data_IF_112741166236
#
_entry.id   IF_112741166236
#
_cell.length_a   1.000
_cell.length_b   1.000
_cell.length_c   1.000
_cell.angle_alpha   90.00
_cell.angle_beta   90.00
_cell.angle_gamma   90.00
#
_symmetry.space_group_name_H-M   'P 1'
#
loop_
_entity.id
_entity.type
_entity.pdbx_description
1 polymer ?
#
# COMPACT_ATOMS: atom_id res chain seq x y z
N UNK A 1 21.00 -17.47 11.82
CA UNK A 1 22.07 -17.60 11.05
C UNK A 1 22.53 -16.16 10.07
N UNK A 2 23.87 -16.03 9.91
CA UNK A 2 24.04 -15.30 9.07
C UNK A 2 24.78 -16.01 7.68
N UNK A 3 24.23 -17.27 7.43
CA UNK A 3 25.21 -18.40 6.56
C UNK A 3 23.81 -18.14 4.98
N UNK A 4 23.53 -17.33 4.72
CA UNK A 4 22.90 -16.75 3.71
C UNK A 4 21.39 -18.13 3.57
N UNK A 5 21.41 -19.31 4.24
CA UNK A 5 20.38 -19.79 3.94
C UNK A 5 18.81 -19.53 4.85
N UNK A 6 19.02 -18.61 5.57
CA UNK A 6 17.67 -18.02 5.99
C UNK A 6 17.12 -16.15 6.03
N UNK A 7 16.12 -16.44 4.96
CA UNK A 7 15.90 -14.77 5.12
C UNK A 7 14.17 -14.79 4.80
N UNK A 8 14.08 -13.62 4.97
CA UNK A 8 12.48 -12.70 5.09
C UNK A 8 12.76 -11.78 3.81
N UNK A 9 11.25 -12.89 2.84
CA UNK A 9 10.00 -11.99 2.42
C UNK A 9 9.13 -11.33 3.05
N UNK A 10 9.28 -10.10 2.78
CA UNK A 10 7.70 -9.20 3.80
C UNK A 10 7.68 -8.04 2.31
N UNK A 11 6.25 -7.91 2.97
CA UNK A 11 6.04 -6.43 2.62
C UNK A 11 6.67 -4.87 3.42
N UNK A 12 6.02 -4.13 3.23
CA UNK A 12 6.06 -3.18 3.87
C UNK A 12 5.80 -2.17 5.12
N UNK A 13 4.78 -3.41 5.56
CA UNK A 13 3.90 -3.38 6.87
C UNK A 13 5.30 -3.98 8.13
N UNK A 14 6.23 -5.10 7.52
CA UNK A 14 7.33 -5.02 8.60
C UNK A 14 8.22 -3.90 8.84
N UNK A 15 8.70 -2.96 7.97
CA UNK A 15 8.79 -1.66 8.12
C UNK A 15 7.79 -0.45 9.04
N UNK A 16 6.86 -0.57 8.59
CA UNK A 16 5.58 -0.04 9.51
C UNK A 16 5.65 -0.42 10.71
N UNK A 17 5.57 -1.59 10.83
CA UNK A 17 5.73 -2.05 12.81
C UNK A 17 6.30 -1.85 13.79
N UNK A 18 7.77 -1.03 13.11
CA UNK A 18 8.82 -0.22 13.61
C UNK A 18 8.37 1.41 14.26
N UNK A 19 7.39 2.00 13.37
CA UNK A 19 6.58 3.17 13.78
C UNK A 19 5.43 2.63 14.49
N UNK A 20 4.77 1.76 14.80
CA UNK A 20 3.69 1.26 15.27
C UNK A 20 4.17 0.97 16.59
N UNK A 21 4.83 -0.11 16.93
CA UNK A 21 5.25 -0.55 18.40
C UNK A 21 6.25 0.25 18.95
N UNK A 22 6.09 0.59 20.50
CA UNK A 22 7.87 1.03 21.30
C UNK A 22 8.05 -0.22 22.05
N UNK A 23 7.80 -1.42 21.25
CA UNK A 23 8.59 -2.57 22.26
C UNK A 23 8.46 -3.57 20.94
N UNK A 24 8.94 -3.13 19.80
CA UNK A 24 9.03 -4.04 18.88
C UNK A 24 10.58 -4.55 19.06
N UNK A 25 10.77 -6.39 19.18
CA UNK A 25 11.80 -6.95 19.83
C UNK A 25 13.03 -7.40 18.53
N UNK A 26 12.77 -6.15 17.35
CA UNK A 26 14.03 -6.08 16.67
C UNK A 26 13.70 -4.30 16.02
N UNK A 27 14.49 -3.97 15.06
CA UNK A 27 15.41 -3.12 14.35
C UNK A 27 15.38 -3.50 13.35
N UNK A 28 14.37 -2.70 12.54
CA UNK A 28 14.41 -3.08 10.45
C UNK A 28 16.04 -2.94 9.85
N UNK A 29 16.74 -1.75 10.68
CA UNK A 29 17.99 -1.36 9.31
C UNK A 29 18.87 -1.97 10.41
N UNK A 30 19.16 -2.16 11.53
CA UNK A 30 20.32 -2.79 12.61
C UNK A 30 20.66 -3.73 12.67
N UNK A 31 18.88 -4.75 12.32
CA UNK A 31 18.94 -6.41 12.87
C UNK A 31 18.83 -7.20 11.34
N UNK A 32 18.37 -6.53 10.38
CA UNK A 32 18.70 -6.96 9.13
C UNK A 32 18.95 -5.85 7.90
N UNK A 33 19.68 -6.57 7.07
CA UNK A 33 20.40 -6.13 5.95
C UNK A 33 19.31 -6.05 4.78
N UNK A 34 19.31 -5.18 3.86
CA UNK A 34 18.46 -5.25 2.76
C UNK A 34 19.28 -6.17 1.61
N UNK A 35 18.50 -7.09 1.26
CA UNK A 35 19.17 -7.53 0.01
C UNK A 35 18.28 -6.63 -1.20
N UNK A 36 17.22 -7.33 -1.66
CA UNK A 36 16.92 -6.72 -2.91
C UNK A 36 15.03 -5.78 -2.46
N UNK A 37 14.60 -4.93 -3.27
CA UNK A 37 13.49 -4.55 -3.38
C UNK A 37 13.04 -5.96 -4.15
N UNK A 38 11.94 -6.44 -4.20
CA UNK A 38 11.64 -7.14 -5.04
C UNK A 38 10.40 -6.83 -6.01
N UNK A 39 9.44 -6.06 -5.54
CA UNK A 39 8.56 -5.48 -6.39
C UNK A 39 7.84 -4.22 -5.40
N UNK A 40 7.36 -3.70 -6.46
CA UNK A 40 6.88 -2.11 -5.85
C UNK A 40 4.95 -1.85 -6.45
N UNK A 41 4.08 -1.72 -5.90
CA UNK A 41 2.91 -1.33 -6.12
C UNK A 41 2.40 0.53 -6.07
N UNK A 42 2.50 0.86 -7.41
CA UNK A 42 2.68 2.47 -7.41
C UNK A 42 1.39 3.10 -6.88
N UNK A 43 -0.08 2.15 -6.53
CA UNK A 43 -1.10 2.69 -6.09
C UNK A 43 -1.90 2.00 -5.72
N UNK A 44 -3.16 2.70 -5.24
CA UNK A 44 -4.60 2.24 -5.20
C UNK A 44 -5.59 2.39 -5.81
N UNK A 45 -6.43 2.06 -6.16
CA UNK A 45 -7.70 2.86 -6.74
C UNK A 45 -8.22 3.40 -5.32
N UNK A 46 -9.13 4.20 -5.10
CA UNK A 46 -9.96 4.82 -4.16
C UNK A 46 -11.72 3.83 -4.93
N UNK A 47 -12.05 3.25 -4.27
CA UNK A 47 -13.40 2.63 -4.67
C UNK A 47 -14.35 3.09 -3.81
N UNK A 48 -15.07 3.29 -4.14
CA UNK A 48 -16.81 3.06 -3.52
C UNK A 48 -17.92 1.94 -4.16
N UNK A 49 -18.52 1.57 -3.18
CA UNK A 49 -19.47 0.74 -3.64
C UNK A 49 -20.41 1.66 -4.55
N UNK A 50 -20.65 0.96 -5.75
CA UNK A 50 -21.86 1.11 -6.72
C UNK A 50 -23.54 2.50 -6.75
N UNK A 51 -23.93 1.99 -4.75
CA UNK A 51 -24.60 2.45 -4.43
C UNK A 51 -24.71 4.03 -3.75
N UNK A 52 -23.07 4.30 -3.16
CA UNK A 52 -22.67 5.27 -2.66
C UNK A 52 -23.66 6.55 -3.81
N UNK A 53 -23.31 7.79 -3.25
CA UNK A 53 -23.98 8.93 -4.04
C UNK A 53 -22.75 9.91 -4.33
N UNK A 54 -21.67 9.20 -5.11
CA UNK A 54 -20.50 9.83 -5.23
C UNK A 54 -19.89 9.39 -6.52
N UNK A 55 -19.94 10.04 -7.53
CA UNK A 55 -18.88 9.50 -8.61
C UNK A 55 -17.66 10.50 -8.80
N UNK A 56 -16.88 11.75 -7.94
CA UNK A 56 -16.14 11.85 -7.82
C UNK A 56 -15.14 11.43 -6.45
N UNK A 57 -14.04 12.34 -6.60
CA UNK A 57 -13.47 12.21 -4.78
C UNK A 57 -14.16 13.34 -4.51
N UNK A 58 -14.06 14.32 -4.76
CA UNK A 58 -14.78 15.86 -4.35
C UNK A 58 -16.10 15.56 -3.59
N UNK A 59 -16.78 14.86 -4.24
CA UNK A 59 -17.98 14.62 -4.29
C UNK A 59 -18.15 13.65 -2.66
N UNK A 60 -17.22 12.30 -2.71
CA UNK A 60 -16.94 12.02 -1.23
C UNK A 60 -16.47 12.39 -0.51
N UNK A 61 -15.56 13.25 -0.42
CA UNK A 61 -15.03 14.32 0.69
C UNK A 61 -16.05 15.09 0.99
N UNK A 62 -17.14 15.66 -0.12
CA UNK A 62 -18.18 16.34 0.35
C UNK A 62 -19.06 15.28 1.67
N UNK A 63 -19.15 14.13 0.91
CA UNK A 63 -20.07 13.28 1.55
C UNK A 63 -19.76 13.05 3.18
N UNK A 64 -18.42 12.98 3.19
CA UNK A 64 -17.73 12.71 4.35
C UNK A 64 -17.78 13.58 5.55
N UNK A 65 -18.28 14.86 5.39
CA UNK A 65 -18.79 15.92 6.16
C UNK A 65 -19.91 15.63 7.22
N UNK A 66 -20.93 14.86 6.97
CA UNK A 66 -22.46 14.51 7.69
C UNK A 66 -21.81 13.77 8.47
N UNK A 67 -21.67 14.26 9.61
CA UNK A 67 -21.66 13.21 11.06
C UNK A 67 -22.52 12.25 11.44
N UNK A 68 -23.82 12.84 10.98
CA UNK A 68 -25.23 11.75 11.22
C UNK A 68 -25.41 10.19 9.80
N UNK A 69 -24.44 10.53 9.10
CA UNK A 69 -24.18 9.78 8.35
C UNK A 69 -22.50 9.77 7.73
N UNK A 70 -21.62 9.09 8.82
CA UNK A 70 -20.29 9.19 8.30
C UNK A 70 -20.29 8.10 7.26
N UNK A 71 -19.31 7.96 6.57
CA UNK A 71 -18.38 7.85 5.47
C UNK A 71 -17.86 7.10 6.20
N UNK A 72 -17.36 5.59 6.16
CA UNK A 72 -16.68 4.81 6.40
C UNK A 72 -15.71 4.10 5.16
N UNK A 73 -14.62 3.77 5.51
CA UNK A 73 -13.72 2.99 4.99
C UNK A 73 -12.80 1.64 5.67
N UNK A 74 -12.78 0.60 4.80
CA UNK A 74 -12.09 -0.28 5.29
C UNK A 74 -11.03 -0.55 5.06
N UNK A 75 -10.24 -1.05 6.18
CA UNK A 75 -8.74 -1.74 5.65
C UNK A 75 -8.38 -3.32 6.17
N UNK A 76 -7.41 -3.84 5.79
CA UNK A 76 -7.05 -5.22 6.43
C UNK A 76 -6.64 -4.92 7.57
N UNK A 77 -6.28 -4.11 8.61
CA UNK A 77 -6.32 -4.13 9.78
C UNK A 77 -5.07 -1.96 10.28
N UNK A 78 -5.41 -2.35 11.51
CA UNK A 78 -4.25 -1.09 11.73
C UNK A 78 -3.10 -0.97 11.43
N UNK A 79 -2.13 0.27 11.12
CA UNK A 79 -1.23 0.45 10.47
C UNK A 79 -1.15 -0.24 8.92
N UNK A 80 -2.12 -1.15 8.64
CA UNK A 80 -1.30 -1.31 7.05
C UNK A 80 -1.48 0.12 6.01
N UNK A 81 -1.17 -0.32 4.41
CA UNK A 81 -0.88 0.87 3.82
C UNK A 81 -2.35 1.36 3.45
N UNK A 82 -3.76 0.63 3.74
CA UNK A 82 -5.09 1.31 3.19
C UNK A 82 -5.41 1.89 4.53
N UNK A 83 -4.97 1.64 5.76
CA UNK A 83 -5.42 2.94 6.69
C UNK A 83 -4.64 3.37 6.57
N UNK A 84 -3.26 3.74 6.30
CA UNK A 84 -2.81 4.89 6.58
C UNK A 84 -2.86 6.06 5.29
N UNK A 85 -3.63 5.17 4.17
CA UNK A 85 -4.01 5.82 3.03
C UNK A 85 -5.29 6.68 3.36
N UNK A 86 -6.16 5.91 4.24
CA UNK A 86 -7.48 6.70 4.20
C UNK A 86 -7.15 7.86 5.29
N UNK A 87 -6.31 7.86 6.10
CA UNK A 87 -6.45 8.73 6.97
C UNK A 87 -5.47 9.98 6.34
N UNK A 88 -4.50 9.60 5.50
CA UNK A 88 -3.85 10.54 4.27
C UNK A 88 -4.57 11.31 4.13
N UNK A 89 -5.50 10.73 3.31
CA UNK A 89 -6.71 11.67 2.27
C UNK A 89 -7.61 12.04 3.45
N UNK A 90 -8.12 11.74 4.25
CA UNK A 90 -8.60 12.55 5.39
C UNK A 90 -7.96 14.53 5.37
N UNK A 91 -6.47 13.84 6.03
CA UNK A 91 -5.94 15.13 6.34
C UNK A 91 -5.62 15.67 5.19
N UNK A 92 -5.44 15.21 3.83
CA UNK A 92 -4.65 16.03 2.54
C UNK A 92 -6.20 16.96 1.75
N UNK A 93 -7.28 16.05 1.68
CA UNK A 93 -8.19 16.37 1.08
C UNK A 93 -9.27 16.84 1.83
N UNK A 94 -8.94 17.19 3.82
CA UNK A 94 -10.21 17.82 4.79
C UNK A 94 -11.34 16.51 4.39
N UNK A 95 -11.39 15.06 4.18
CA UNK A 95 -12.40 14.29 4.32
C UNK A 95 -12.52 13.94 5.97
N UNK A 96 -13.62 13.33 6.44
CA UNK A 96 -13.93 12.82 7.45
C UNK A 96 -14.61 11.30 7.57
N UNK A 97 -13.61 10.97 7.22
CA UNK A 97 -14.09 9.20 6.78
C UNK A 97 -13.96 8.71 8.14
N UNK A 98 -14.46 7.56 8.52
CA UNK A 98 -14.15 6.85 9.68
C UNK A 98 -13.46 5.80 9.30
N UNK A 99 -12.17 5.09 9.83
CA UNK A 99 -11.35 3.62 10.06
C UNK A 99 -12.74 2.66 10.74
N UNK A 100 -12.82 1.48 9.79
CA UNK A 100 -12.97 0.24 10.46
C UNK A 100 -12.05 -0.99 9.65
N UNK A 101 -11.35 -1.60 11.00
CA UNK A 101 -10.03 -2.64 10.61
C UNK A 101 -11.02 -3.71 10.37
N UNK A 102 -10.40 -4.60 9.72
CA UNK A 102 -11.01 -6.07 9.06
C UNK A 102 -9.39 -6.67 9.24
N UNK A 103 -9.64 -8.16 9.25
CA UNK A 103 -8.38 -9.13 9.81
C UNK A 103 -8.37 -9.59 8.40
N UNK A 104 -8.03 -8.71 7.57
CA UNK A 104 -7.09 -9.13 5.82
C UNK A 104 -8.19 -8.61 4.75
N UNK A 105 -7.87 -8.67 4.10
CA UNK A 105 -8.54 -7.94 2.72
C UNK A 105 -9.56 -8.55 1.99
N UNK A 106 -10.02 -9.85 2.37
CA UNK A 106 -11.50 -10.62 1.64
C UNK A 106 -12.29 -10.21 2.34
N UNK A 107 -12.58 -10.13 3.82
CA UNK A 107 -13.67 -10.27 4.83
C UNK A 107 -13.48 -8.45 4.36
N UNK A 108 -12.82 -7.49 4.39
CA UNK A 108 -12.75 -5.80 4.27
C UNK A 108 -14.02 -5.85 2.22
N UNK A 109 -13.74 -6.22 1.42
CA UNK A 109 -13.80 -6.26 0.23
C UNK A 109 -15.50 -7.07 0.29
N UNK A 110 -15.95 -8.29 1.09
CA UNK A 110 -16.82 -8.36 1.33
C UNK A 110 -18.24 -7.64 2.14
N UNK A 111 -17.07 -6.94 2.29
CA UNK A 111 -18.14 -5.84 3.57
C UNK A 111 -18.28 -4.50 2.53
N UNK A 112 -17.45 -4.09 1.73
CA UNK A 112 -17.43 -3.16 0.89
C UNK A 112 -18.44 -3.40 -0.28
N UNK A 113 -18.98 -4.55 -1.08
CA UNK A 113 -19.45 -5.02 -2.03
C UNK A 113 -21.34 -5.36 -1.32
N UNK A 114 -21.14 -5.50 -0.22
CA UNK A 114 -22.49 -5.21 0.98
C UNK A 114 -22.52 -3.74 1.11
N UNK A 115 -22.06 -3.37 1.34
CA UNK A 115 -22.44 -1.79 1.34
C UNK A 115 -23.39 -1.36 2.93
N UNK A 116 -23.02 -2.63 3.75
CA UNK A 116 -23.77 -2.25 4.78
C UNK A 116 -22.93 -1.64 6.26
N UNK A 117 -21.28 -2.00 6.03
CA UNK A 117 -20.46 -1.45 7.05
C UNK A 117 -19.56 -0.49 6.72
N UNK A 118 -18.89 -0.44 5.49
CA UNK A 118 -18.36 0.59 5.20
C UNK A 118 -18.47 0.54 3.57
N UNK A 119 -18.38 2.04 2.99
CA UNK A 119 -18.56 2.67 2.00
C UNK A 119 -17.70 3.09 1.07
N UNK A 120 -16.01 2.75 1.81
CA UNK A 120 -15.01 3.13 0.57
C UNK A 120 -13.97 2.47 1.41
N UNK A 121 -12.91 1.63 0.47
CA UNK A 121 -11.90 0.85 0.42
C UNK A 121 -10.58 1.33 -0.52
N UNK A 122 -9.68 0.85 -0.71
CA UNK A 122 -8.09 0.97 -1.22
C UNK A 122 -8.09 -0.29 -1.77
N UNK A 123 -7.99 -0.16 -2.64
CA UNK A 123 -7.61 -1.99 -3.61
C UNK A 123 -6.59 -1.40 -4.50
N UNK A 124 -5.66 -2.93 -5.15
CA UNK A 124 -4.95 -3.21 -6.02
C UNK A 124 -5.54 -3.07 -7.34
N UNK A 125 -5.46 -2.36 -8.09
CA UNK A 125 -5.87 -2.23 -9.67
C UNK A 125 -6.60 -3.41 -10.22
N UNK A 126 -5.70 -4.43 -10.58
CA UNK A 126 -6.11 -5.82 -11.32
C UNK A 126 -7.01 -6.77 -10.04
N UNK A 127 -6.88 -6.39 -9.17
CA UNK A 127 -7.82 -7.57 -7.49
C UNK A 127 -9.46 -6.77 -7.88
N UNK A 128 -9.60 -5.41 -7.94
CA UNK A 128 -10.88 -4.44 -8.10
C UNK A 128 -11.66 -4.33 -9.70
N UNK A 129 -10.35 -4.71 -10.62
CA UNK A 129 -11.08 -4.46 -12.35
C UNK A 129 -12.47 -5.41 -12.64
N UNK A 130 -12.26 -6.04 -12.18
CA UNK A 130 -14.08 -7.01 -12.61
C UNK A 130 -15.03 -6.42 -11.80
N UNK A 131 -15.08 -6.11 -10.64
CA UNK A 131 -15.88 -5.21 -10.29
C UNK A 131 -16.14 -3.89 -10.52
N UNK A 132 -15.52 -3.79 -11.03
CA UNK A 132 -15.64 -1.74 -11.25
C UNK A 132 -16.32 -2.09 -13.00
N UNK A 133 -15.43 -3.42 -13.64
CA UNK A 133 -16.59 -3.37 -15.05
C UNK A 133 -17.64 -3.72 -15.04
N UNK A 134 -17.94 -4.65 -13.49
CA UNK A 134 -19.42 -5.15 -13.59
C UNK A 134 -20.58 -3.93 -13.04
N UNK A 135 -20.11 -2.88 -12.61
CA UNK A 135 -21.06 -1.96 -11.91
C UNK A 135 -20.70 -1.94 -10.74
N UNK A 136 -20.08 -3.36 -10.00
CA UNK A 136 -20.43 -3.01 -8.52
C UNK A 136 -19.92 -2.01 -7.12
N UNK A 137 -18.67 -1.93 -8.08
CA UNK A 137 -17.48 -0.64 -7.51
C UNK A 137 -17.53 0.07 -8.39
N UNK A 138 -17.16 1.50 -8.19
CA UNK A 138 -16.59 2.58 -8.56
C UNK A 138 -15.43 2.88 -8.05
N UNK A 139 -14.51 3.58 -9.03
CA UNK A 139 -13.52 3.96 -8.85
C UNK A 139 -13.36 5.26 -9.24
N UNK A 140 -13.17 5.83 -8.11
CA UNK A 140 -13.01 7.71 -8.14
C UNK A 140 -11.97 8.55 -8.55
N UNK A 141 -10.79 7.65 -7.81
CA UNK A 141 -9.34 7.94 -8.33
C UNK A 141 -8.00 7.39 -8.13
N UNK A 142 -7.10 7.14 -8.61
CA UNK A 142 -6.04 6.64 -7.99
C UNK A 142 -4.43 7.49 -8.10
N UNK A 143 -4.19 6.57 -6.50
CA UNK A 143 -3.07 7.19 -5.91
C UNK A 143 -2.31 7.35 -6.67
N UNK A 144 -1.48 6.72 -7.70
CA UNK A 144 -0.29 7.03 -8.01
C UNK A 144 -0.16 8.26 -8.65
N UNK A 145 1.40 8.03 -9.52
CA UNK A 145 1.54 9.36 -10.34
C UNK A 145 0.88 9.57 -11.26
N UNK A 146 0.53 8.81 -12.22
CA UNK A 146 0.18 8.34 -13.35
C UNK A 146 -1.33 7.71 -13.49
N UNK A 147 -2.65 7.99 -14.08
CA UNK A 147 -3.46 7.01 -14.56
C UNK A 147 -2.94 5.47 -14.75
N UNK A 148 -3.53 4.97 -14.20
CA UNK A 148 -3.31 3.03 -14.05
C UNK A 148 -3.93 3.00 -15.59
N UNK A 149 -3.21 2.31 -16.55
CA UNK A 149 -3.49 2.52 -17.49
C UNK A 149 -4.71 1.44 -18.29
N UNK A 150 -4.81 0.40 -17.09
CA UNK A 150 -5.99 -0.59 -17.45
C UNK A 150 -7.65 0.22 -17.14
N UNK A 151 -7.09 1.60 -16.68
CA UNK A 151 -8.74 1.79 -16.31
C UNK A 151 -8.01 3.97 -16.53
N UNK A 152 -7.92 4.12 -17.79
CA UNK A 152 -7.46 5.25 -18.15
C UNK A 152 -8.09 6.82 -18.08
N UNK A 153 -9.67 6.28 -17.41
CA UNK A 153 -10.45 7.54 -17.39
C UNK A 153 -10.50 7.41 -15.88
N UNK A 154 -10.02 6.73 -15.26
CA UNK A 154 -10.29 7.53 -13.26
C UNK A 154 -8.77 8.43 -13.68
N UNK A 155 -8.91 9.37 -12.97
CA UNK A 155 -8.36 10.63 -12.64
C UNK A 155 -6.75 9.96 -11.10
N UNK A 156 -5.99 10.37 -11.39
CA UNK A 156 -5.21 10.46 -10.31
C UNK A 156 -5.24 11.27 -9.16
N UNK A 157 -5.23 10.60 -7.69
CA UNK A 157 -5.76 11.96 -6.42
C UNK A 157 -5.51 13.48 -7.14
N UNK A 158 -4.05 13.57 -7.48
CA UNK A 158 -3.62 14.53 -7.75
C UNK A 158 -4.62 15.58 -8.69
N UNK A 159 -4.66 14.37 -9.70
CA UNK A 159 -5.54 15.46 -10.84
C UNK A 159 -7.24 15.10 -10.25
N UNK A 160 -7.95 14.81 -9.16
CA UNK A 160 -8.97 15.04 -9.26
C UNK A 160 -8.82 15.87 -7.79
N UNK A 161 -8.19 16.71 -7.62
CA UNK A 161 -7.98 17.72 -6.77
C UNK A 161 -7.39 17.75 -5.70
N UNK A 162 -6.45 17.01 -5.27
CA UNK A 162 -5.36 17.29 -4.55
C UNK A 162 -4.42 17.29 -5.12
N UNK A 163 -3.59 18.18 -5.27
CA UNK A 163 -2.31 18.47 -6.07
C UNK A 163 -0.84 18.19 -5.01
N UNK A 164 -0.41 17.31 -5.54
CA UNK A 164 0.92 16.30 -5.02
C UNK A 164 0.71 15.53 -4.17
N UNK A 165 -0.89 14.87 -4.44
CA UNK A 165 -1.01 13.56 -3.89
C UNK A 165 -0.58 12.52 -4.23
N UNK A 166 0.91 11.55 -3.79
CA UNK A 166 1.27 10.67 -4.10
C UNK A 166 0.92 9.29 -3.00
N UNK A 167 1.15 8.65 -2.98
CA UNK A 167 1.01 7.15 -2.47
C UNK A 167 0.92 5.82 -2.73
N UNK A 168 2.44 5.45 -2.44
CA UNK A 168 2.92 4.04 -2.91
C UNK A 168 2.45 2.88 -2.33
N UNK A 169 1.46 2.22 -2.62
CA UNK A 169 0.44 1.04 -1.58
C UNK A 169 0.92 0.21 -0.85
N UNK A 170 2.60 -0.62 -2.12
CA UNK A 170 2.89 -1.54 -1.08
C UNK A 170 4.03 -1.99 -1.61
N UNK A 171 5.25 -2.44 -1.29
CA UNK A 171 5.93 -2.60 -1.72
C UNK A 171 6.50 -4.22 -0.99
N UNK A 172 7.06 -5.36 -1.39
CA UNK A 172 8.00 -6.64 -0.87
C UNK A 172 9.39 -6.34 -1.58
N UNK A 173 10.39 -6.92 -0.24
CA UNK A 173 11.51 -6.71 -0.02
C UNK A 173 11.73 -8.10 0.52
N UNK A 174 13.48 -8.41 0.24
CA UNK A 174 14.06 -9.52 0.71
C UNK A 174 15.09 -8.74 1.96
N UNK A 175 14.89 -9.29 2.82
CA UNK A 175 16.31 -9.42 4.00
C UNK A 175 16.98 -10.45 3.92
N UNK A 176 18.10 -10.21 4.36
CA UNK A 176 18.60 -11.31 5.58
C UNK A 176 19.29 -11.15 6.66
N UNK A 177 19.62 -11.80 7.90
CA UNK A 177 20.08 -11.37 9.10
C UNK A 177 21.33 -10.10 8.89
N UNK A 178 21.35 -9.90 9.79
CA UNK A 178 22.32 -8.20 10.12
C UNK A 178 23.97 -8.94 9.60
N UNK A 179 23.76 -10.46 10.26
CA UNK A 179 25.36 -10.86 10.43
C UNK A 179 25.94 -11.41 9.02
N UNK A 180 24.94 -11.75 7.62
CA UNK A 180 25.35 -11.85 6.60
C UNK A 180 26.49 -11.10 5.72
N UNK A 181 27.48 -12.08 5.56
CA UNK A 181 28.60 -11.70 4.34
C UNK A 181 27.37 -10.71 3.16
N UNK A 182 28.69 -9.29 2.67
CA UNK A 182 27.91 -8.88 2.23
C UNK A 182 28.28 -9.71 0.75
N UNK A 183 29.09 -10.51 0.78
CA UNK A 183 29.34 -11.24 -0.75
C UNK A 183 28.11 -12.58 -1.19
N UNK A 184 27.78 -12.72 0.65
CA UNK A 184 26.58 -13.90 0.37
C UNK A 184 25.47 -12.65 -0.14
N UNK A 185 24.85 -11.60 0.20
CA UNK A 185 24.25 -11.01 0.22
C UNK A 185 23.87 -10.49 -1.37
N UNK A 186 25.21 -10.37 -2.26
CA UNK A 186 25.36 -9.69 -3.15
C UNK A 186 24.86 -10.88 -4.56
N UNK A 187 25.29 -12.29 -4.19
CA UNK A 187 24.75 -13.03 -4.83
C UNK A 187 23.57 -13.70 -4.40
N UNK A 188 22.97 -13.36 -3.18
CA UNK A 188 21.23 -13.54 -3.49
C UNK A 188 20.71 -13.10 -4.00
N UNK A 189 20.85 -11.17 -4.21
CA UNK A 189 20.50 -10.42 -4.77
C UNK A 189 20.28 -10.43 -6.02
N UNK A 190 21.59 -11.19 -6.58
CA UNK A 190 21.94 -11.48 -7.97
C UNK A 190 20.54 -12.51 -8.98
N UNK A 191 20.55 -13.46 -7.95
CA UNK A 191 19.55 -14.97 -7.72
C UNK A 191 18.19 -14.05 -8.13
N UNK A 192 17.53 -12.72 -7.16
CA UNK A 192 16.68 -12.66 -7.09
C UNK A 192 16.13 -11.75 -8.33
N UNK A 193 17.33 -10.76 -8.50
CA UNK A 193 17.13 -10.04 -9.85
C UNK A 193 16.87 -10.71 -11.47
N UNK A 194 17.57 -11.87 -11.52
CA UNK A 194 17.77 -12.66 -12.09
C UNK A 194 16.36 -13.32 -12.54
N UNK A 195 15.43 -13.66 -11.37
CA UNK A 195 14.29 -14.74 -11.15
C UNK A 195 13.23 -13.82 -11.75
N UNK A 196 13.24 -12.31 -10.78
CA UNK A 196 12.45 -11.09 -11.24
C UNK A 196 12.04 -10.74 -13.07
N UNK A 197 13.24 -11.73 -13.74
CA UNK A 197 13.48 -10.81 -15.44
C UNK A 197 12.60 -12.75 -15.94
N UNK A 198 12.85 -13.64 -14.96
CA UNK A 198 11.55 -14.53 -15.42
C UNK A 198 9.86 -14.23 -15.97
N UNK A 199 9.84 -14.46 -17.02
CA UNK A 199 8.58 -14.35 -18.04
C UNK A 199 7.20 -14.55 -16.55
N UNK A 200 6.98 -15.51 -16.14
CA UNK A 200 6.23 -15.98 -15.92
C UNK A 200 6.33 -15.34 -14.24
N UNK A 201 6.99 -14.96 -13.73
CA UNK A 201 7.55 -14.50 -12.88
C UNK A 201 6.72 -12.91 -12.80
N UNK A 202 7.25 -12.16 -14.12
CA UNK A 202 7.01 -10.95 -14.52
C UNK A 202 5.54 -11.16 -14.69
N UNK A 203 5.00 -11.60 -15.20
CA UNK A 203 3.48 -11.78 -15.69
C UNK A 203 2.62 -11.88 -13.96
N UNK A 204 3.28 -12.77 -13.32
CA UNK A 204 2.62 -12.92 -12.39
C UNK A 204 2.66 -11.66 -11.46
N UNK A 205 3.63 -10.64 -11.44
CA UNK A 205 3.69 -10.00 -10.51
C UNK A 205 3.09 -9.11 -11.50
N UNK A 206 2.74 -8.53 -12.19
CA UNK A 206 2.68 -7.47 -13.31
C UNK A 206 0.79 -7.59 -13.12
N UNK A 207 0.11 -9.53 -13.54
CA UNK A 207 -1.13 -9.60 -12.98
C UNK A 207 -1.82 -8.85 -11.46
N UNK A 208 -0.87 -9.48 -10.28
CA UNK A 208 -1.07 -8.75 -9.34
C UNK A 208 -1.18 -7.30 -8.89
N UNK A 209 -0.78 -6.48 -10.25
CA UNK A 209 -0.63 -4.76 -9.82
C UNK A 209 0.88 -4.77 -9.08
N UNK A 210 1.75 -5.40 -9.19
CA UNK A 210 3.01 -5.23 -8.87
C UNK A 210 3.86 -4.91 -10.21
N UNK A 211 5.13 -3.87 -9.89
CA UNK A 211 5.80 -3.83 -10.82
C UNK A 211 7.31 -4.50 -10.07
N UNK A 212 7.50 -5.31 -11.04
CA UNK A 212 9.05 -6.30 -10.87
C UNK A 212 10.47 -4.85 -10.39
N UNK A 213 10.99 -5.09 -9.98
CA UNK A 213 12.32 -4.11 -9.55
C UNK A 213 13.59 -4.96 -9.66
N UNK A 214 13.93 -5.89 -8.31
CA UNK A 214 15.37 -6.19 -8.56
C UNK A 214 16.40 -5.30 -8.18
N UNK A 215 15.87 -4.27 -7.87
CA UNK A 215 17.38 -3.16 -7.38
C UNK A 215 18.86 -4.09 -6.92
N UNK A 216 19.42 -3.38 -6.41
CA UNK A 216 20.95 -3.28 -5.54
C UNK A 216 20.11 -3.70 -4.15
N UNK A 217 21.60 -3.87 -2.88
CA UNK A 217 21.20 -3.98 -1.62
C UNK A 217 21.26 -2.36 -0.89
N UNK A 218 22.64 -2.08 -2.49
CA UNK A 218 22.60 -0.52 -1.99
C UNK A 218 21.53 0.29 -1.88
N UNK A 219 20.69 0.10 -3.30
CA UNK A 219 19.52 0.89 -3.82
C UNK A 219 18.12 0.64 -2.92
N UNK A 220 18.29 -0.10 -2.74
CA UNK A 220 17.42 -1.22 -1.45
C UNK A 220 17.24 -0.12 0.00
N UNK A 221 18.12 -0.35 0.55
CA UNK A 221 18.87 0.13 1.69
C UNK A 221 18.40 2.03 1.54
N UNK A 222 18.88 2.20 0.61
CA UNK A 222 18.54 4.04 0.43
C UNK A 222 17.05 4.35 0.29
N UNK A 223 16.53 3.14 -0.53
CA UNK A 223 14.94 3.52 -0.86
C UNK A 223 14.19 3.47 1.22
N UNK A 224 14.60 2.13 1.55
CA UNK A 224 14.17 1.86 2.89
C UNK A 224 14.02 2.88 3.88
N UNK A 225 15.44 3.55 3.90
CA UNK A 225 15.68 4.45 4.52
C UNK A 225 14.86 5.73 4.50
N UNK A 226 14.38 5.75 3.37
CA UNK A 226 13.35 7.15 2.94
C UNK A 226 12.06 6.88 2.95
N UNK A 227 11.36 5.68 2.61
CA UNK A 227 10.62 5.19 2.92
C UNK A 227 9.45 5.23 4.41
N UNK A 228 11.08 4.71 5.35
CA UNK A 228 10.57 4.88 6.93
C UNK A 228 10.22 6.35 7.24
N UNK A 229 11.69 7.83 6.72
CA UNK A 229 11.22 8.41 6.99
C UNK A 229 9.83 9.46 6.09
N UNK A 230 9.48 9.36 5.36
CA UNK A 230 7.91 9.59 4.92
C UNK A 230 7.01 8.88 5.53
N UNK A 231 7.07 7.53 5.74
CA UNK A 231 6.42 6.81 6.82
C UNK A 231 5.94 7.40 8.57
N UNK A 232 6.86 7.53 8.81
CA UNK A 232 7.16 8.71 10.15
C UNK A 232 6.00 10.14 10.15
N UNK A 233 6.59 10.78 8.89
CA UNK A 233 5.69 11.92 8.67
C UNK A 233 4.28 11.60 8.53
N UNK A 234 3.64 10.31 7.48
CA UNK A 234 2.77 9.99 7.02
C UNK A 234 1.81 9.89 8.66
N UNK A 235 2.14 8.80 9.69
CA UNK A 235 2.15 8.41 10.92
C UNK A 235 1.30 9.69 11.58
N UNK A 236 2.22 10.93 11.40
CA UNK A 236 2.10 11.99 12.56
C UNK A 236 0.74 12.55 11.88
N UNK A 237 0.91 13.14 10.20
CA UNK A 237 -0.68 13.21 10.04
C UNK A 237 -1.39 12.73 10.39
N UNK A 238 -1.41 11.41 10.06
CA UNK A 238 -2.61 10.63 10.18
C UNK A 238 -3.17 10.29 11.75
N UNK A 239 -2.30 11.01 12.84
CA UNK A 239 -2.47 10.57 14.05
C UNK A 239 -2.52 9.44 14.60
N UNK A 240 -1.82 8.27 14.04
CA UNK A 240 -1.68 7.15 14.03
C UNK A 240 -1.02 7.04 15.30
N UNK A 241 -0.65 6.78 16.39
CA UNK A 241 -0.34 6.67 17.45
C UNK A 241 0.63 5.38 17.75
N UNK A 242 1.92 5.13 18.26
CA UNK A 242 2.23 3.69 19.12
C UNK A 242 1.95 3.27 19.75
N UNK A 243 1.67 1.85 19.94
CA UNK A 243 0.81 0.95 20.88
C UNK A 243 1.89 0.44 21.52
#
# INVERSE_FOLDING_TARGET
>A
PGDGLTLLYTSNSFANNQLLSKKLPFDVVRDFKAVTLAATMPGYMVLVNSSVNAKTLAELVAASQNTDKPVRFGSGGIGNSQHLLGELLNAKAGAKMQHVPYKGLAPMMTALLGNDEIQVAFSAPSTVLNYIKSGKLRALAYTGSKRWSGLPNVPTVSEAGIPGFLYEAAWHGVFAPASTPKAVVDKIQIGFANALKDKRVNDFLQGGGYEPVGNSSAEFATYLNAYLKDMAEIFKIAHIEEE
#
